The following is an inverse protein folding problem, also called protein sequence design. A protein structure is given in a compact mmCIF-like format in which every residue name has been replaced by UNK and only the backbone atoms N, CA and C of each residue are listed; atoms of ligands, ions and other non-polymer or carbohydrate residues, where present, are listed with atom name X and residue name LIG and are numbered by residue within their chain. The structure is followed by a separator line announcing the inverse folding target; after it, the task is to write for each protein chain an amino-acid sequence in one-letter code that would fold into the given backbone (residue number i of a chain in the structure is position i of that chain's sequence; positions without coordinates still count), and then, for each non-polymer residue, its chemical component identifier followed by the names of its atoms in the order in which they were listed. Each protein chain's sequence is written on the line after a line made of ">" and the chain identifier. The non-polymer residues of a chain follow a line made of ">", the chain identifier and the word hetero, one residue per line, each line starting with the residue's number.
data_IF_470289366850
#
_entry.id   IF_470289366850
#
_cell.length_a   1.000
_cell.length_b   1.000
_cell.length_c   1.000
_cell.angle_alpha   90.00
_cell.angle_beta   90.00
_cell.angle_gamma   90.00
#
_symmetry.space_group_name_H-M   'P 1'
#
loop_
_entity.id
_entity.type
_entity.pdbx_description
1 polymer ?
#
# COMPACT_ATOMS: atom_id res chain seq x y z
N UNK A 1 -12.88 2.28 7.99
CA UNK A 1 -11.43 1.69 6.91
C UNK A 1 -11.34 1.28 5.64
N UNK A 2 -10.64 1.68 5.08
CA UNK A 2 -10.62 1.21 3.20
C UNK A 2 -10.53 -0.27 3.27
N UNK A 3 -11.19 -0.32 2.15
CA UNK A 3 -11.02 -2.06 2.11
C UNK A 3 -9.87 -2.21 0.83
N UNK A 4 -9.09 -1.86 1.12
CA UNK A 4 -7.50 -1.93 0.17
C UNK A 4 -7.05 -2.57 0.66
N UNK A 5 -6.29 -3.58 0.58
CA UNK A 5 -5.20 -5.29 1.61
C UNK A 5 -4.06 -4.74 1.93
N UNK A 6 -3.74 -3.46 0.75
CA UNK A 6 -2.09 -3.36 0.58
C UNK A 6 -1.68 -1.78 1.61
N UNK A 7 -2.15 -0.92 1.70
CA UNK A 7 -2.65 0.57 2.97
C UNK A 7 -4.00 0.35 3.25
N UNK A 8 -3.35 1.01 4.57
CA UNK A 8 -4.89 1.41 5.65
C UNK A 8 -4.43 3.03 5.96
N UNK A 9 -5.21 3.51 5.94
CA UNK A 9 -5.26 5.09 6.06
C UNK A 9 -6.40 5.61 7.76
N UNK A 10 -5.50 5.77 8.20
CA UNK A 10 -6.70 6.22 9.79
C UNK A 10 -5.52 7.12 11.06
N UNK A 11 -6.77 7.22 11.67
CA UNK A 11 -5.90 7.86 13.43
C UNK A 11 -4.97 6.93 14.39
N UNK A 12 -5.68 5.84 14.00
CA UNK A 12 -5.46 4.71 15.15
C UNK A 12 -5.12 3.41 14.00
N UNK A 13 -3.87 3.20 13.71
CA UNK A 13 -3.85 1.94 12.48
C UNK A 13 -3.26 0.89 13.76
N UNK A 14 -3.96 -0.25 14.05
CA UNK A 14 -3.35 -1.47 15.09
C UNK A 14 -3.10 -2.23 13.58
N UNK A 15 -1.88 -2.50 13.66
CA UNK A 15 -0.77 -3.38 13.05
C UNK A 15 -0.06 -4.46 13.31
N UNK A 16 0.38 -5.53 13.33
CA UNK A 16 1.85 -6.12 13.91
C UNK A 16 2.44 -6.53 12.59
N UNK A 17 3.87 -6.18 13.02
CA UNK A 17 4.54 -7.08 12.22
C UNK A 17 6.04 -5.77 11.81
N UNK A 18 6.76 -5.96 11.22
CA UNK A 18 7.99 -4.96 10.72
C UNK A 18 7.71 -4.54 9.38
N UNK A 19 7.22 -5.60 8.68
CA UNK A 19 7.10 -5.81 6.95
C UNK A 19 5.80 -4.68 6.85
N UNK A 20 6.05 -3.74 7.95
CA UNK A 20 5.23 -2.23 6.66
C UNK A 20 6.03 -0.68 6.94
N UNK A 21 5.39 -0.17 6.02
CA UNK A 21 5.85 1.55 5.57
C UNK A 21 4.88 2.02 6.52
N UNK A 22 5.26 2.66 7.76
CA UNK A 22 4.58 3.79 8.38
C UNK A 22 4.73 5.17 8.05
N UNK A 23 3.91 5.79 7.44
CA UNK A 23 3.96 7.05 6.86
C UNK A 23 3.17 8.31 7.80
N UNK A 24 3.55 8.09 9.18
CA UNK A 24 3.13 8.93 10.42
C UNK A 24 2.74 10.54 9.94
N UNK A 25 3.57 11.04 9.29
CA UNK A 25 3.55 12.45 8.41
C UNK A 25 3.26 12.32 6.88
N UNK A 26 2.19 12.35 6.48
CA UNK A 26 1.76 11.57 5.30
C UNK A 26 1.99 12.95 4.15
N UNK A 27 2.48 13.84 4.65
CA UNK A 27 2.58 15.06 3.97
C UNK A 27 4.20 14.97 3.34
N UNK A 28 4.80 14.31 3.87
CA UNK A 28 6.22 13.90 3.57
C UNK A 28 6.30 13.12 2.25
N UNK A 29 5.05 12.60 2.14
CA UNK A 29 5.17 11.63 0.57
C UNK A 29 4.38 12.20 -0.19
N UNK A 30 3.86 13.34 -0.18
CA UNK A 30 2.75 14.15 -0.88
C UNK A 30 1.30 13.36 -0.82
N UNK A 31 0.69 12.56 0.26
CA UNK A 31 -0.26 12.08 0.39
C UNK A 31 -1.13 12.77 1.10
N UNK A 32 -2.48 12.86 0.72
CA UNK A 32 -3.35 13.76 1.54
C UNK A 32 -3.61 13.58 3.14
N UNK A 33 -3.49 14.31 3.34
CA UNK A 33 -4.12 14.99 5.09
C UNK A 33 -5.20 15.25 5.60
N UNK A 34 -6.69 14.40 5.89
CA UNK A 34 -7.62 14.63 5.91
C UNK A 34 -7.99 15.13 7.11
N UNK A 35 -7.22 14.74 8.45
CA UNK A 35 -7.45 15.52 9.28
C UNK A 35 -5.94 15.18 10.24
N UNK A 36 -5.67 16.52 11.14
CA UNK A 36 -3.92 16.47 11.44
C UNK A 36 -3.46 14.67 11.97
N UNK A 37 -4.14 14.05 12.58
CA UNK A 37 -4.14 12.81 12.97
C UNK A 37 -4.22 11.76 11.79
N UNK A 38 -3.87 11.87 10.49
CA UNK A 38 -4.34 10.88 9.79
C UNK A 38 -3.35 10.48 10.04
N UNK A 39 -2.65 8.65 9.37
CA UNK A 39 -1.66 8.39 9.56
C UNK A 39 -1.48 7.24 7.98
N UNK A 40 -0.79 6.94 7.53
CA UNK A 40 -0.91 5.50 6.84
C UNK A 40 -0.04 4.81 6.91
N UNK A 41 -0.14 3.49 6.59
CA UNK A 41 0.77 1.98 7.03
C UNK A 41 0.06 1.73 5.32
N UNK A 42 1.30 0.87 4.94
CA UNK A 42 1.74 0.47 3.68
C UNK A 42 2.08 -1.02 4.05
N UNK A 43 1.80 -2.12 3.40
CA UNK A 43 2.77 -3.26 2.98
C UNK A 43 3.54 -3.04 2.14
N UNK A 44 4.41 -3.71 2.55
CA UNK A 44 6.07 -3.89 1.71
C UNK A 44 5.73 -5.37 1.04
N UNK A 45 6.59 -5.43 -0.32
CA UNK A 45 7.17 -6.36 -0.59
C UNK A 45 5.88 -7.50 -1.06
N UNK A 46 5.32 -8.62 -0.75
CA UNK A 46 4.64 -9.39 -1.03
C UNK A 46 2.84 -9.51 0.20
N UNK A 47 3.68 -8.84 0.98
CA UNK A 47 2.64 -8.86 2.07
C UNK A 47 1.10 -7.83 1.98
N UNK A 48 0.20 -8.61 2.87
CA UNK A 48 -1.35 -8.13 2.74
C UNK A 48 -1.76 -7.75 4.31
N UNK A 49 -2.74 -6.97 4.28
CA UNK A 49 -4.17 -7.00 5.60
C UNK A 49 -4.73 -8.13 5.35
N UNK A 50 -4.58 -8.83 6.44
CA UNK A 50 -5.81 -9.97 6.35
C UNK A 50 -6.74 -9.56 7.44
N UNK A 51 -8.12 -9.43 7.47
CA UNK A 51 -9.14 -9.24 8.30
C UNK A 51 -9.03 -10.28 9.48
N UNK A 52 -8.68 -9.69 10.97
CA UNK A 52 -9.02 -11.01 11.72
C UNK A 52 -10.28 -11.76 11.89
N UNK A 53 -11.49 -11.24 11.35
CA UNK A 53 -12.49 -11.87 11.06
C UNK A 53 -12.46 -13.03 9.95
N UNK A 54 -12.58 -14.16 10.01
CA UNK A 54 -12.51 -15.02 8.87
C UNK A 54 -10.84 -15.23 7.92
N UNK A 55 -10.04 -14.70 8.80
CA UNK A 55 -8.43 -15.13 8.44
C UNK A 55 -8.12 -15.58 7.39
N UNK A 56 -8.69 -17.31 7.38
CA UNK A 56 -8.35 -18.13 6.64
C UNK A 56 -8.62 -18.51 5.48
N UNK A 57 -9.93 -17.78 5.22
CA UNK A 57 -10.21 -17.39 4.11
C UNK A 57 -9.35 -16.31 3.15
N UNK A 58 -9.54 -15.22 3.97
CA UNK A 58 -8.75 -14.00 3.29
C UNK A 58 -7.40 -14.01 2.88
N UNK A 59 -6.63 -15.29 3.70
CA UNK A 59 -5.27 -15.72 3.09
C UNK A 59 -5.04 -16.71 2.32
N UNK A 60 -6.00 -17.60 2.24
CA UNK A 60 -6.19 -18.80 0.82
C UNK A 60 -6.82 -18.23 -0.50
N UNK A 61 -7.03 -16.83 0.00
CA UNK A 61 -8.40 -16.17 -1.46
C UNK A 61 -7.43 -15.14 -2.04
N UNK A 62 -6.39 -14.15 -1.29
CA UNK A 62 -5.43 -13.51 -1.88
C UNK A 62 -4.02 -14.21 -2.18
N UNK A 63 -3.59 -15.02 -1.19
CA UNK A 63 -2.05 -15.14 -1.23
C UNK A 63 -2.31 -16.31 -2.64
N UNK A 64 -0.94 -15.68 -3.14
CA UNK A 64 -0.18 -15.96 -4.67
C UNK A 64 -1.17 -15.48 -5.39
N UNK A 65 -2.45 -14.54 -5.44
CA UNK A 65 -2.60 -13.26 -6.16
C UNK A 65 -2.02 -12.32 -6.10
N UNK A 66 -2.01 -11.08 -7.28
CA UNK A 66 -1.76 -9.96 -7.79
C UNK A 66 -2.36 -8.88 -6.88
N UNK A 67 -1.49 -8.27 -5.83
CA UNK A 67 -1.99 -7.19 -5.08
C UNK A 67 -1.18 -5.76 -5.47
N UNK A 68 -1.83 -4.92 -5.02
CA UNK A 68 -0.96 -3.53 -5.45
C UNK A 68 -1.90 -2.46 -4.46
N UNK A 69 -1.11 -1.50 -4.31
CA UNK A 69 -1.44 -0.19 -3.49
C UNK A 69 -0.39 -0.31 -2.42
N UNK A 70 0.51 -1.25 -2.11
CA UNK A 70 1.80 -1.10 -1.44
C UNK A 70 2.93 -0.41 -1.58
N UNK A 71 4.14 -1.29 -0.97
CA UNK A 71 5.40 -0.51 -1.21
C UNK A 71 6.10 -1.57 -1.68
N UNK A 72 6.13 -2.19 -3.14
CA UNK A 72 7.16 -2.94 -3.35
C UNK A 72 7.99 -2.37 -4.05
N UNK A 73 9.28 -3.50 -4.29
CA UNK A 73 10.44 -2.24 -5.83
C UNK A 73 9.33 -2.51 -7.41
N UNK A 74 8.55 -3.37 -7.85
CA UNK A 74 7.87 -2.96 -9.01
C UNK A 74 6.84 -2.30 -8.75
N UNK A 75 6.20 -1.62 -7.40
CA UNK A 75 5.64 -0.58 -7.55
C UNK A 75 5.89 0.69 -7.48
N UNK A 76 7.30 0.92 -6.85
CA UNK A 76 8.28 1.97 -6.86
C UNK A 76 9.09 2.07 -8.28
N UNK A 77 9.16 0.83 -9.07
CA UNK A 77 10.42 0.83 -10.47
C UNK A 77 9.33 1.19 -11.45
N UNK A 78 9.17 2.50 -11.86
CA UNK A 78 8.19 2.28 -13.50
C UNK A 78 9.22 1.96 -14.31
N UNK A 79 8.85 1.65 -15.02
CA UNK A 79 9.53 1.67 -16.38
C UNK A 79 8.72 2.98 -17.67
N UNK A 80 9.51 3.46 -18.25
CA UNK A 80 9.12 4.66 -18.85
C UNK A 80 10.03 4.82 -20.23
N UNK A 81 9.01 4.66 -21.33
CA UNK A 81 10.06 5.42 -22.62
C UNK A 81 9.49 6.61 -23.06
N UNK A 82 10.63 7.38 -24.12
CA UNK A 82 10.32 8.40 -24.48
C UNK A 82 10.23 7.81 -25.78
N UNK A 83 9.20 9.02 -26.88
CA UNK A 83 9.16 8.94 -28.20
C UNK A 83 9.01 9.87 -28.91
N UNK A 84 10.00 10.13 -29.82
CA UNK A 84 9.82 10.88 -30.69
C UNK A 84 9.55 10.75 -32.19
N UNK A 85 8.68 11.92 -32.55
CA UNK A 85 7.81 11.60 -33.96
C UNK A 85 8.86 10.77 -34.85
N UNK A 86 8.48 10.22 -35.57
CA UNK A 86 9.50 9.93 -36.79
C UNK A 86 9.59 10.73 -38.04
N UNK A 87 8.72 11.62 -38.27
CA UNK A 87 9.21 13.22 -39.35
C UNK A 87 9.43 14.31 -38.41
N UNK A 88 10.31 14.15 -36.92
CA UNK A 88 10.57 15.91 -36.22
C UNK A 88 12.42 16.04 -36.89
#
# INVERSE_FOLDING_TARGET
>A
VNSNLRYKQGKNLGFEGDKVFQATKPERFFLPKQNVSTSYVFAIEDQFFAYPNNYNYYVNFYKDTFQHGGVSLEEMIIPFVLLSSKNA
#
